data_IF_237403948105
#
_entry.id   IF_237403948105
#
_cell.length_a   1.000
_cell.length_b   1.000
_cell.length_c   1.000
_cell.angle_alpha   90.00
_cell.angle_beta   90.00
_cell.angle_gamma   90.00
#
_symmetry.space_group_name_H-M   'P 1'
#
loop_
_entity.id
_entity.type
_entity.pdbx_description
1 polymer ?
#
# COMPACT_ATOMS: atom_id res chain seq x y z
N UNK A 1 -0.75 5.97 -17.84
CA UNK A 1 -1.34 5.08 -16.79
C UNK A 1 -0.53 5.68 -15.01
N UNK A 2 -1.68 6.25 -14.19
CA UNK A 2 -1.52 7.15 -13.18
C UNK A 2 -1.79 6.09 -12.11
N UNK A 3 -0.38 6.36 -11.24
CA UNK A 3 0.09 5.25 -9.82
C UNK A 3 -0.12 6.36 -8.45
N UNK A 4 -1.00 5.95 -7.80
CA UNK A 4 -1.43 6.70 -7.02
C UNK A 4 -1.35 5.68 -5.72
N UNK A 5 -0.48 6.30 -4.82
CA UNK A 5 -0.27 5.89 -3.54
C UNK A 5 -0.92 6.88 -2.50
N UNK A 6 -1.94 5.69 -1.88
CA UNK A 6 -3.15 6.14 -1.11
C UNK A 6 -2.55 5.48 0.95
N UNK A 7 -2.36 6.08 1.43
CA UNK A 7 -1.67 5.78 3.11
C UNK A 7 -3.16 5.41 3.54
N UNK A 8 -2.65 4.60 4.26
CA UNK A 8 -3.99 3.52 5.25
C UNK A 8 -4.77 4.42 6.22
N UNK A 9 -5.87 4.23 6.66
CA UNK A 9 -6.68 5.31 7.48
C UNK A 9 -5.57 5.05 8.61
N UNK A 10 -6.18 6.01 9.94
CA UNK A 10 -5.48 5.58 11.30
C UNK A 10 -5.84 4.40 11.85
N UNK A 11 -4.75 4.06 12.96
CA UNK A 11 -4.55 2.67 13.06
C UNK A 11 -4.05 2.47 13.89
N UNK A 12 -4.46 1.20 15.07
CA UNK A 12 -3.81 1.11 16.34
C UNK A 12 -2.78 1.17 16.78
N UNK A 13 -1.88 0.68 15.78
CA UNK A 13 -0.63 1.11 16.00
C UNK A 13 0.44 2.41 15.86
N UNK A 14 -0.68 3.27 15.01
CA UNK A 14 -0.25 4.60 14.75
C UNK A 14 -0.98 5.38 15.68
N UNK A 15 -1.04 5.17 16.99
CA UNK A 15 -1.94 6.12 18.11
C UNK A 15 -0.45 6.43 18.90
N UNK A 16 0.59 5.75 19.12
CA UNK A 16 1.96 6.23 19.70
C UNK A 16 1.78 5.81 21.30
N UNK A 17 0.92 4.96 21.40
CA UNK A 17 0.77 4.33 22.63
C UNK A 17 1.59 3.28 23.09
N UNK A 18 2.44 3.20 24.30
CA UNK A 18 2.87 2.40 24.98
C UNK A 18 2.69 0.77 24.53
N UNK A 19 3.60 0.23 23.57
CA UNK A 19 3.43 -1.06 22.87
C UNK A 19 2.59 -1.63 21.26
N UNK A 20 1.95 -0.16 21.57
CA UNK A 20 1.11 0.08 19.94
C UNK A 20 2.49 -0.97 18.64
N UNK A 21 3.32 -0.60 18.85
CA UNK A 21 3.98 -1.51 17.41
C UNK A 21 4.89 -2.59 17.43
N UNK A 22 4.36 -3.82 18.63
CA UNK A 22 4.29 -5.04 18.96
C UNK A 22 3.18 -5.61 18.68
N UNK A 23 2.11 -4.91 18.59
CA UNK A 23 0.44 -5.34 18.58
C UNK A 23 0.42 -6.57 16.76
N UNK A 24 0.25 -7.63 17.18
CA UNK A 24 0.07 -8.30 15.99
C UNK A 24 -1.58 -7.98 15.49
N UNK A 25 -1.18 -7.63 13.72
CA UNK A 25 -2.16 -7.24 12.65
C UNK A 25 -2.84 -5.73 13.30
N UNK A 26 -2.42 -4.71 13.51
CA UNK A 26 -3.48 -3.49 13.94
C UNK A 26 -4.36 -3.50 13.37
N UNK A 27 -5.47 -3.10 13.80
CA UNK A 27 -6.64 -3.04 12.89
C UNK A 27 -7.24 -1.34 12.94
N UNK A 28 -7.89 -0.55 11.87
CA UNK A 28 -8.52 0.65 12.20
C UNK A 28 -9.11 1.26 13.27
N UNK A 29 -8.90 2.02 13.44
CA UNK A 29 -9.74 2.87 14.52
C UNK A 29 -10.98 3.34 14.11
N UNK A 30 -12.02 3.73 14.93
CA UNK A 30 -13.08 4.35 14.59
C UNK A 30 -12.80 5.25 13.14
N UNK A 31 -11.81 6.36 14.06
CA UNK A 31 -11.35 7.20 12.93
C UNK A 31 -10.89 6.86 11.58
N UNK A 32 -9.67 6.24 11.57
CA UNK A 32 -9.73 5.62 10.41
C UNK A 32 -10.79 4.90 9.35
N UNK A 33 -11.70 4.00 10.33
CA UNK A 33 -12.87 3.88 9.24
C UNK A 33 -13.62 4.95 8.53
N UNK A 34 -13.88 6.15 9.29
CA UNK A 34 -14.59 7.45 8.58
C UNK A 34 -13.54 7.88 7.43
N UNK A 35 -12.18 8.00 7.84
CA UNK A 35 -11.17 8.20 6.90
C UNK A 35 -11.04 7.15 5.52
N UNK A 36 -11.70 6.16 5.47
CA UNK A 36 -11.60 5.46 4.06
C UNK A 36 -12.85 5.56 3.95
N UNK A 37 -13.96 5.57 4.48
CA UNK A 37 -15.17 6.03 4.31
C UNK A 37 -15.57 7.04 3.36
N UNK A 38 -14.85 8.30 3.37
CA UNK A 38 -14.95 10.17 2.84
C UNK A 38 -13.94 9.48 1.61
N UNK A 39 -12.57 8.52 1.72
CA UNK A 39 -12.04 8.38 0.62
C UNK A 39 -12.60 7.56 -0.25
N UNK A 40 -13.75 7.17 -0.67
CA UNK A 40 -14.83 6.34 -1.62
C UNK A 40 -15.65 7.76 -1.82
N UNK A 41 -16.37 8.35 -1.20
CA UNK A 41 -17.11 9.67 -1.50
C UNK A 41 -15.88 10.71 -2.31
N UNK A 42 -14.65 11.08 -2.06
CA UNK A 42 -14.17 11.50 -2.61
C UNK A 42 -13.49 11.59 -4.25
N UNK A 43 -13.36 10.12 -3.53
CA UNK A 43 -12.13 9.63 -5.12
C UNK A 43 -13.00 8.29 -5.71
N UNK A 44 -14.24 8.49 -5.94
CA UNK A 44 -14.96 7.20 -6.80
C UNK A 44 -14.09 6.55 -7.51
N UNK A 45 -13.81 4.80 -7.58
CA UNK A 45 -13.40 4.02 -8.56
C UNK A 45 -14.77 4.04 -9.83
N UNK A 46 -14.18 3.61 -11.04
CA UNK A 46 -14.88 2.83 -11.96
C UNK A 46 -13.85 1.50 -12.57
N UNK A 47 -14.41 0.82 -12.96
CA UNK A 47 -13.71 -0.26 -13.88
C UNK A 47 -12.86 -0.33 -14.70
N UNK A 48 -12.03 0.76 -15.07
CA UNK A 48 -10.89 0.98 -15.49
C UNK A 48 -10.13 1.54 -14.48
N UNK A 49 -10.26 1.10 -13.18
CA UNK A 49 -9.22 1.45 -11.80
C UNK A 49 -8.56 0.44 -11.72
N UNK A 50 -7.77 0.28 -10.73
CA UNK A 50 -7.18 -1.09 -10.53
C UNK A 50 -7.18 -0.57 -8.28
N UNK A 51 -7.18 -1.35 -7.76
CA UNK A 51 -6.98 -1.28 -6.16
C UNK A 51 -5.77 -2.25 -5.98
N UNK A 52 -4.40 -1.81 -5.67
CA UNK A 52 -4.04 -3.03 -5.18
C UNK A 52 -3.55 -2.53 -3.42
N UNK A 53 -3.72 -3.17 -2.41
CA UNK A 53 -3.63 -3.20 -1.08
C UNK A 53 -2.48 -4.05 -0.68
N UNK A 54 -1.42 -3.61 0.38
CA UNK A 54 -0.30 -4.31 0.86
C UNK A 54 -0.63 -5.12 2.21
N UNK A 55 -0.06 -6.21 2.16
CA UNK A 55 -0.94 -7.52 2.81
C UNK A 55 -0.85 -7.31 4.46
N UNK A 56 -1.18 -6.47 4.73
CA UNK A 56 -1.50 -5.67 6.28
C UNK A 56 -2.87 -5.52 6.80
N UNK A 57 -3.34 -5.70 7.87
CA UNK A 57 -5.03 -5.71 7.83
C UNK A 57 -5.47 -4.09 7.84
N UNK A 58 -4.64 -3.43 8.27
CA UNK A 58 -5.22 -1.60 8.05
C UNK A 58 -4.93 -1.10 6.44
N UNK A 59 -3.85 -1.67 6.05
CA UNK A 59 -4.20 -1.32 4.27
C UNK A 59 -5.05 -2.13 3.53
N UNK A 60 -5.82 -3.75 4.01
CA UNK A 60 -6.70 -4.36 3.62
C UNK A 60 -8.53 -3.44 4.03
N UNK A 61 -8.41 -3.35 5.04
CA UNK A 61 -9.60 -2.32 5.91
C UNK A 61 -9.57 -1.37 4.72
N UNK A 62 -8.67 -0.36 4.82
CA UNK A 62 -8.67 0.74 4.26
C UNK A 62 -9.83 0.68 2.94
N UNK A 63 -8.37 -0.28 1.86
CA UNK A 63 -9.40 -0.72 0.36
C UNK A 63 -10.77 -1.24 0.77
N UNK A 64 -10.65 -2.19 1.37
CA UNK A 64 -12.06 -2.67 1.44
C UNK A 64 -13.22 -1.88 1.72
N UNK A 65 -12.99 -0.87 2.43
CA UNK A 65 -14.04 -0.10 2.83
C UNK A 65 -14.22 1.20 1.65
N UNK A 66 -13.31 1.24 1.03
CA UNK A 66 -13.26 1.66 -0.16
C UNK A 66 -14.09 1.45 -1.32
N UNK A 67 -13.28 0.61 -1.40
CA UNK A 67 -13.67 -0.72 -3.12
C UNK A 67 -15.64 -0.98 -2.69
N UNK A 68 -15.92 -0.77 -1.75
CA UNK A 68 -17.12 -2.13 -1.20
C UNK A 68 -18.29 -1.22 -1.94
N UNK A 69 -18.72 -2.01 -2.99
CA UNK A 69 -19.85 -1.58 -4.32
C UNK A 69 -19.00 -0.85 -5.52
N UNK A 70 -18.04 -0.48 -5.42
CA UNK A 70 -17.52 -0.38 -6.69
C UNK A 70 -17.31 -1.11 -7.56
N UNK A 71 -17.18 -1.27 -9.05
CA UNK A 71 -16.54 -2.33 -10.35
C UNK A 71 -15.52 -1.99 -10.22
N UNK A 72 -14.36 -2.35 -9.28
CA UNK A 72 -12.93 -2.20 -9.31
C UNK A 72 -11.96 -3.77 -8.98
N UNK A 73 -10.52 -3.99 -9.79
CA UNK A 73 -9.76 -5.19 -9.70
C UNK A 73 -9.38 -4.84 -8.35
N UNK A 74 -9.59 -5.67 -7.75
CA UNK A 74 -9.00 -5.33 -6.03
C UNK A 74 -7.66 -6.72 -6.01
N UNK A 75 -6.90 -6.35 -5.77
CA UNK A 75 -5.42 -7.24 -6.12
C UNK A 75 -4.74 -6.78 -4.38
N UNK A 76 -4.36 -7.90 -3.92
CA UNK A 76 -3.48 -8.18 -2.64
C UNK A 76 -1.42 -8.07 -3.27
N UNK A 77 -0.97 -7.51 -3.23
CA UNK A 77 0.49 -7.42 -3.47
C UNK A 77 1.46 -7.10 -2.44
N UNK A 78 2.20 -7.76 -2.36
CA UNK A 78 3.35 -7.84 -0.50
C UNK A 78 4.20 -6.40 -1.05
N UNK A 79 4.50 -6.35 -2.25
CA UNK A 79 5.77 -5.02 -2.72
C UNK A 79 4.76 -3.85 -2.36
N UNK A 80 3.56 -3.89 -1.86
CA UNK A 80 2.86 -2.32 -1.71
C UNK A 80 2.54 -2.45 0.02
N UNK A 81 3.38 -3.54 0.77
CA UNK A 81 3.45 -3.83 2.33
C UNK A 81 4.42 -2.78 2.58
N UNK A 82 4.32 -2.66 4.24
CA UNK A 82 5.07 -1.92 4.61
C UNK A 82 6.66 -1.97 4.46
N UNK A 83 6.93 -0.47 4.47
CA UNK A 83 8.99 -0.56 3.64
C UNK A 83 9.35 0.49 5.56
N UNK A 84 10.45 0.21 5.54
CA UNK A 84 11.38 1.19 6.47
C UNK A 84 12.11 2.45 5.35
N UNK A 85 11.76 3.67 5.52
CA UNK A 85 12.17 4.60 4.84
C UNK A 85 12.33 6.08 5.85
N UNK A 86 13.56 6.35 5.58
CA UNK A 86 14.99 6.33 4.96
C UNK A 86 15.57 4.16 5.64
N UNK A 87 16.09 3.66 4.84
CA UNK A 87 16.43 2.52 4.87
C UNK A 87 17.95 2.34 6.17
N UNK A 88 17.12 1.84 7.05
CA UNK A 88 18.63 1.41 8.00
C UNK A 88 18.46 -0.08 8.37
N UNK A 89 19.83 -0.51 8.23
CA UNK A 89 20.41 -1.80 8.60
C UNK A 89 20.31 -2.61 9.87
N UNK A 90 20.17 -1.70 11.02
CA UNK A 90 19.92 -1.80 12.50
C UNK A 90 18.72 -2.31 13.16
N UNK A 91 17.50 -2.58 11.95
CA UNK A 91 16.12 -2.18 12.16
C UNK A 91 15.88 -3.45 11.96
N UNK A 92 14.59 -4.17 12.60
CA UNK A 92 13.67 -4.81 12.15
C UNK A 92 12.50 -4.99 11.98
N UNK A 93 11.81 -6.01 10.97
CA UNK A 93 9.85 -5.66 11.08
C UNK A 93 9.78 -5.73 12.10
N UNK A 94 8.84 -4.49 12.60
CA UNK A 94 8.14 -5.36 14.29
C UNK A 94 6.56 -6.08 13.54
N UNK A 95 6.01 -6.57 15.06
CA UNK A 95 4.95 -7.05 14.68
C UNK A 95 3.81 -6.79 13.98
N UNK A 96 3.58 -4.98 14.39
CA UNK A 96 2.52 -4.47 13.42
C UNK A 96 2.94 -4.67 11.52
N UNK A 97 4.12 -4.87 11.61
CA UNK A 97 4.57 -4.63 10.05
C UNK A 97 4.37 -5.74 9.03
N UNK A 98 4.67 -7.29 9.87
CA UNK A 98 4.41 -8.49 9.23
C UNK A 98 3.38 -8.55 8.05
N UNK A 99 3.23 -8.98 7.21
CA UNK A 99 2.42 -9.29 6.59
C UNK A 99 0.94 -10.37 7.32
N UNK A 100 -0.13 -10.27 6.92
CA UNK A 100 -0.88 -11.11 7.26
C UNK A 100 -0.34 -12.64 5.97
N UNK A 101 -0.83 -13.85 7.14
CA UNK A 101 -0.74 -14.89 6.98
C UNK A 101 -1.57 -15.42 5.35
N UNK A 102 -1.14 -15.89 4.44
CA UNK A 102 -1.96 -16.16 3.51
C UNK A 102 -3.43 -16.73 2.87
N UNK A 103 -3.27 -17.98 4.30
CA UNK A 103 -4.45 -18.26 4.89
C UNK A 103 -5.79 -17.61 5.24
N UNK A 104 -5.29 -16.94 6.12
CA UNK A 104 -6.35 -15.63 6.99
C UNK A 104 -6.27 -14.67 5.92
N UNK A 105 -5.21 -14.29 5.18
CA UNK A 105 -5.86 -13.44 4.15
C UNK A 105 -7.14 -13.51 3.33
N UNK A 106 -6.55 -14.93 2.65
CA UNK A 106 -7.94 -15.52 1.67
C UNK A 106 -9.10 -15.42 1.93
N UNK A 107 -8.94 -16.27 3.45
CA UNK A 107 -10.22 -16.36 4.27
C UNK A 107 -11.34 -15.21 4.67
N UNK A 108 -10.42 -14.25 4.70
CA UNK A 108 -11.06 -12.84 5.36
C UNK A 108 -10.89 -11.69 3.84
N UNK A 109 -10.58 -11.66 3.49
CA UNK A 109 -10.93 -10.55 1.88
C UNK A 109 -10.89 -11.73 0.08
N UNK A 110 -11.91 -12.95 0.22
CA UNK A 110 -12.10 -13.57 -0.60
C UNK A 110 -12.33 -12.92 -1.97
N UNK A 111 -12.79 -11.73 -1.72
CA UNK A 111 -12.52 -11.24 -3.11
C UNK A 111 -11.49 -10.45 -3.48
N UNK A 112 -10.40 -10.40 -2.85
CA UNK A 112 -9.34 -9.94 -3.26
C UNK A 112 -8.16 -10.99 -4.02
N UNK A 113 -7.98 -11.01 -5.14
CA UNK A 113 -6.73 -11.65 -5.71
C UNK A 113 -5.24 -11.37 -5.57
N UNK A 114 -4.72 -12.42 -5.22
CA UNK A 114 -3.21 -12.96 -5.00
C UNK A 114 -2.35 -13.02 -6.24
N UNK A 115 -1.69 -12.85 -6.69
CA UNK A 115 -0.60 -12.73 -8.07
C UNK A 115 0.44 -14.35 -7.43
N UNK A 116 -0.34 -15.25 -8.00
CA UNK A 116 0.67 -16.65 -7.99
C UNK A 116 1.79 -16.43 -8.53
N UNK A 117 2.52 -15.82 -9.20
CA UNK A 117 4.18 -15.95 -9.91
C UNK A 117 4.86 -15.37 -8.31
N UNK A 118 4.56 -14.76 -7.43
CA UNK A 118 5.50 -14.21 -6.56
C UNK A 118 6.31 -14.81 -5.59
N UNK A 119 7.61 -14.64 -5.11
CA UNK A 119 8.28 -15.12 -4.14
C UNK A 119 8.14 -15.55 -2.86
N UNK A 120 7.33 -16.74 -2.44
CA UNK A 120 6.72 -16.96 -0.98
C UNK A 120 7.71 -16.26 0.25
N UNK A 121 9.07 -15.45 0.00
CA UNK A 121 9.26 -15.03 0.54
C UNK A 121 8.77 -13.58 1.54
N UNK A 122 8.16 -13.01 0.09
CA UNK A 122 7.70 -11.46 -0.08
C UNK A 122 6.14 -11.41 0.51
N UNK A 123 5.59 -13.08 0.78
CA UNK A 123 4.53 -13.19 1.71
C UNK A 123 4.86 -13.23 3.05
N UNK A 124 5.90 -14.37 3.07
CA UNK A 124 6.23 -14.51 4.76
C UNK A 124 7.07 -13.54 5.49
N UNK A 125 7.36 -12.39 5.08
CA UNK A 125 8.82 -11.57 5.78
C UNK A 125 8.35 -9.78 4.94
N UNK A 126 7.77 -9.64 3.81
CA UNK A 126 7.43 -8.32 3.11
C UNK A 126 8.50 -7.50 2.74
N UNK A 127 8.42 -6.37 2.52
CA UNK A 127 9.27 -5.56 2.04
C UNK A 127 10.14 -4.72 3.04
N UNK A 128 9.73 -4.74 4.11
CA UNK A 128 9.86 -3.75 5.54
C UNK A 128 11.15 -3.81 5.86
N UNK A 129 12.21 -4.38 5.70
CA UNK A 129 13.90 -4.71 5.60
C UNK A 129 14.44 -4.64 4.36
N UNK A 130 13.99 -4.63 2.74
CA UNK A 130 14.64 -5.36 2.09
C UNK A 130 15.70 -4.71 1.88
N UNK A 131 17.13 -5.29 2.11
CA UNK A 131 18.08 -3.86 0.69
C UNK A 131 18.16 -3.12 0.27
N UNK A 132 18.48 -1.96 -0.32
CA UNK A 132 17.93 -1.27 -1.27
C UNK A 132 17.77 -1.44 -2.69
N UNK A 133 19.48 -1.72 -2.85
CA UNK A 133 19.77 -2.65 -4.18
C UNK A 133 18.63 -3.74 -4.54
N UNK A 134 18.05 -4.87 -3.72
CA UNK A 134 16.87 -5.80 -3.82
C UNK A 134 15.88 -5.14 -4.02
N UNK A 135 15.40 -4.31 -2.79
CA UNK A 135 14.44 -2.95 -3.23
C UNK A 135 13.76 -2.77 -4.59
N UNK A 136 14.89 -1.57 -4.81
CA UNK A 136 15.06 -1.52 -6.42
C UNK A 136 15.03 -2.07 -7.27
N UNK A 137 15.48 -3.49 -7.43
CA UNK A 137 14.64 -4.80 -8.30
C UNK A 137 13.40 -5.18 -8.16
N UNK A 138 12.84 -4.89 -7.04
CA UNK A 138 11.65 -5.69 -7.02
C UNK A 138 10.59 -4.42 -7.41
N UNK A 139 10.75 -3.33 -6.79
CA UNK A 139 10.35 -1.92 -7.51
C UNK A 139 10.30 -1.81 -8.93
N UNK A 140 11.18 -2.23 -9.74
CA UNK A 140 10.99 -2.03 -11.05
C UNK A 140 9.92 -3.38 -11.83
N UNK A 141 9.94 -4.47 -11.37
CA UNK A 141 9.10 -5.41 -11.34
C UNK A 141 7.72 -5.13 -11.72
N UNK A 142 7.57 -4.73 -10.06
CA UNK A 142 6.21 -4.60 -9.78
C UNK A 142 5.66 -3.14 -10.19
N UNK A 143 6.38 -1.90 -10.71
CA UNK A 143 5.84 -0.88 -11.36
C UNK A 143 5.46 -1.81 -13.12
N UNK A 144 6.38 -2.14 -13.46
CA UNK A 144 6.39 -2.74 -14.87
C UNK A 144 5.18 -3.64 -14.81
N UNK A 145 4.93 -4.62 -14.00
CA UNK A 145 3.39 -5.75 -13.31
C UNK A 145 2.13 -4.24 -13.53
N UNK A 146 2.45 -2.99 -12.48
CA UNK A 146 1.07 -2.61 -12.72
C UNK A 146 0.98 -1.99 -13.80
N UNK A 147 1.38 -1.79 -14.57
CA UNK A 147 1.35 -0.96 -16.23
C UNK A 147 0.91 -1.82 -17.36
N UNK A 148 1.25 -3.44 -16.80
CA UNK A 148 0.46 -4.77 -17.50
C UNK A 148 -0.87 -5.09 -16.97
N UNK A 149 -1.25 -4.31 -16.70
CA UNK A 149 -2.63 -4.10 -15.28
C UNK A 149 -3.92 -3.94 -16.82
N UNK A 150 -3.20 -2.76 -17.95
CA UNK A 150 -3.89 -1.89 -18.61
C UNK A 150 -5.18 -1.37 -18.15
N UNK A 151 -4.80 -0.71 -16.79
CA UNK A 151 -5.60 0.28 -16.11
C UNK A 151 -5.25 1.73 -16.32
N UNK A 152 -6.33 2.67 -16.49
CA UNK A 152 -6.42 4.40 -16.48
C UNK A 152 -5.01 4.37 -14.89
N UNK A 153 -5.69 3.70 -13.95
CA UNK A 153 -5.19 4.32 -12.69
C UNK A 153 -5.29 3.06 -11.86
N UNK A 154 -3.75 2.79 -10.91
CA UNK A 154 -3.33 1.82 -10.09
C UNK A 154 -3.75 2.90 -8.83
N UNK A 155 -4.41 2.23 -8.39
CA UNK A 155 -4.57 2.96 -6.57
C UNK A 155 -3.56 1.80 -5.62
N UNK A 156 -2.29 2.39 -5.36
CA UNK A 156 -1.70 1.02 -4.14
C UNK A 156 -2.18 1.60 -2.76
N UNK A 157 -2.61 1.06 -1.99
CA UNK A 157 -2.92 1.13 -0.34
C UNK A 157 -1.66 0.70 0.33
N UNK A 158 -1.35 1.80 1.10
CA UNK A 158 0.34 1.44 1.87
C UNK A 158 0.52 2.24 2.91
N UNK A 159 1.76 2.43 3.31
CA UNK A 159 1.89 3.43 4.15
C UNK A 159 2.73 4.36 3.14
N UNK A 160 3.25 5.49 4.62
CA UNK A 160 3.97 6.59 4.20
C UNK A 160 5.28 6.45 3.88
N UNK A 161 5.83 5.03 4.63
CA UNK A 161 7.57 4.64 3.96
C UNK A 161 7.57 4.23 2.91
N UNK A 162 6.51 3.48 2.79
CA UNK A 162 6.40 2.71 1.17
C UNK A 162 6.51 3.57 -0.07
N UNK A 163 5.37 4.59 0.63
CA UNK A 163 5.40 5.85 -0.68
C UNK A 163 6.19 6.07 -1.12
N UNK A 164 7.11 6.99 -0.02
CA UNK A 164 8.35 7.87 0.23
C UNK A 164 9.54 6.96 -1.06
N UNK A 165 9.42 5.66 -0.61
CA UNK A 165 10.95 4.97 -1.27
C UNK A 165 10.45 4.57 -2.26
N UNK A 166 9.21 4.39 -3.04
CA UNK A 166 9.45 4.04 -4.24
C UNK A 166 9.22 5.78 -4.97
N UNK A 167 8.62 7.38 -4.47
CA UNK A 167 8.98 8.02 -4.90
C UNK A 167 10.51 8.33 -4.85
N UNK A 168 11.43 8.20 -4.08
CA UNK A 168 12.63 8.14 -3.89
C UNK A 168 13.67 7.22 -5.47
N UNK A 169 12.79 5.95 -5.56
CA UNK A 169 13.27 5.30 -6.39
C UNK A 169 12.84 5.47 -8.09
N UNK A 170 12.02 6.17 -8.25
CA UNK A 170 11.39 6.88 -9.24
C UNK A 170 11.82 8.06 -9.96
N UNK A 171 12.58 8.86 -8.89
CA UNK A 171 13.57 10.00 -8.81
C UNK A 171 15.06 9.75 -9.31
N UNK A 172 15.17 8.69 -8.98
CA UNK A 172 16.91 7.91 -8.85
C UNK A 172 17.04 7.45 -10.50
N UNK A 173 15.89 7.07 -10.82
CA UNK A 173 15.87 6.31 -12.29
C UNK A 173 15.78 6.71 -13.30
N UNK A 174 15.42 8.02 -13.17
CA UNK A 174 15.17 9.03 -14.32
C UNK A 174 13.99 8.48 -15.39
N UNK A 175 13.46 7.88 -15.12
CA UNK A 175 12.22 7.28 -15.50
C UNK A 175 11.45 8.26 -16.18
N UNK A 176 11.72 8.74 -17.26
CA UNK A 176 11.07 9.31 -18.48
C UNK A 176 9.67 8.69 -18.33
N UNK A 177 8.89 10.12 -18.16
CA UNK A 177 7.53 10.20 -18.34
C UNK A 177 6.11 9.43 -18.52
N UNK A 178 6.23 7.89 -18.48
CA UNK A 178 5.10 7.43 -18.36
C UNK A 178 4.30 7.19 -17.26
N UNK A 179 4.73 7.26 -15.71
CA UNK A 179 4.24 6.85 -14.71
C UNK A 179 3.95 8.55 -14.06
N UNK A 180 2.79 9.29 -13.82
CA UNK A 180 2.40 10.28 -12.71
C UNK A 180 2.16 9.25 -11.67
N UNK A 181 3.07 10.07 -10.63
CA UNK A 181 2.93 9.50 -9.18
C UNK A 181 2.35 11.06 -8.61
N UNK A 182 0.93 10.02 -7.54
CA UNK A 182 -0.01 10.83 -6.66
C UNK A 182 0.39 10.14 -5.29
N UNK A 183 0.89 10.84 -4.09
CA UNK A 183 0.12 10.49 -3.31
C UNK A 183 -1.21 11.07 -2.21
N UNK A 184 -1.87 10.57 -1.94
CA UNK A 184 -3.32 10.97 -0.96
C UNK A 184 -3.14 10.39 0.37
N UNK A 185 -3.11 11.39 1.24
CA UNK A 185 -2.69 11.18 2.80
C UNK A 185 -3.76 12.19 3.68
N UNK A 186 -4.62 11.77 4.18
CA UNK A 186 -5.57 12.54 5.16
C UNK A 186 -5.02 13.48 5.94
N UNK A 187 -4.87 14.69 5.96
CA UNK A 187 -4.04 15.46 6.89
C UNK A 187 -5.14 16.44 7.60
N UNK A 188 -5.31 16.86 8.81
CA UNK A 188 -6.02 18.08 9.70
C UNK A 188 -7.12 17.96 9.12
N UNK A 189 -8.38 16.74 8.43
CA UNK A 189 -9.23 16.46 8.17
C UNK A 189 -9.73 16.79 6.92
N UNK A 190 -8.53 16.83 6.39
CA UNK A 190 -8.85 17.12 4.24
C UNK A 190 -7.84 15.68 3.65
N UNK A 191 -8.22 15.39 2.48
CA UNK A 191 -7.33 14.83 1.80
C UNK A 191 -6.40 15.59 1.74
N UNK A 192 -4.73 15.81 1.55
CA UNK A 192 -3.77 16.10 0.53
C UNK A 192 -3.24 15.27 -0.30
N UNK A 193 -3.27 15.93 -1.82
CA UNK A 193 -2.71 15.51 -2.60
C UNK A 193 -1.32 15.90 -3.29
N UNK A 194 -0.39 15.23 -2.77
CA UNK A 194 1.07 15.63 -3.15
C UNK A 194 1.76 15.10 -4.65
N UNK A 195 1.29 15.53 -5.71
CA UNK A 195 1.62 15.15 -6.98
C UNK A 195 3.32 15.21 -7.14
N UNK A 196 4.12 14.39 -7.31
CA UNK A 196 5.57 14.74 -7.90
C UNK A 196 5.47 14.53 -9.45
N UNK A 197 5.87 15.99 -9.74
CA UNK A 197 6.35 16.31 -11.21
C UNK A 197 7.68 15.79 -11.17
N UNK A 198 8.05 14.59 -11.98
CA UNK A 198 9.42 14.39 -12.41
C UNK A 198 9.91 15.45 -13.25
#
# INVERSE_FOLDING_TARGET
>A
MDLVFVIHGESQHSLGLPGSREMKDPQLTERGRTEALRLRSLKPLSDTDAVIAGPTLRMLQTAELWCEGMPVDRIVHPLAGPRQYPFRYDFHTMPCDMPLELGRLAGRFPKWQLPADLPEYLWLQGIHTLPGLLFAQQADRFLAWCRNLGKERVYVVTEAGTSRAYRAHLAEARCGNMIKLFTIMEKDGGFALSVCSG
#
